data_IF_991396537467
#
_entry.id   IF_991396537467
#
_cell.length_a   1.000
_cell.length_b   1.000
_cell.length_c   1.000
_cell.angle_alpha   90.00
_cell.angle_beta   90.00
_cell.angle_gamma   90.00
#
_symmetry.space_group_name_H-M   'P 1'
#
loop_
_entity.id
_entity.type
_entity.pdbx_description
1 polymer ?
#
# COMPACT_ATOMS: atom_id res chain seq x y z
N UNK A 1 9.70 -19.79 -22.75
CA UNK A 1 8.96 -18.93 -23.12
C UNK A 1 7.24 -19.78 -22.48
N UNK A 2 6.32 -19.39 -21.76
CA UNK A 2 4.92 -19.33 -21.32
C UNK A 2 4.60 -19.41 -22.93
N UNK A 3 3.19 -20.00 -23.21
CA UNK A 3 2.58 -18.92 -24.00
C UNK A 3 1.58 -17.45 -23.83
N UNK A 4 1.82 -16.61 -24.46
CA UNK A 4 1.00 -15.64 -24.01
C UNK A 4 -0.37 -15.92 -23.56
N UNK A 5 -0.53 -15.26 -21.60
CA UNK A 5 -1.83 -15.53 -21.21
C UNK A 5 -3.14 -15.18 -22.75
N UNK A 6 -4.01 -15.63 -22.49
CA UNK A 6 -5.03 -15.21 -23.40
C UNK A 6 -5.69 -13.66 -22.61
N UNK A 7 -6.04 -12.92 -23.49
CA UNK A 7 -6.77 -11.43 -23.33
C UNK A 7 -7.38 -11.71 -21.43
N UNK A 8 -8.46 -12.95 -22.28
CA UNK A 8 -9.49 -12.56 -20.47
C UNK A 8 -8.24 -13.37 -19.31
N UNK A 9 -7.55 -13.59 -19.30
CA UNK A 9 -7.01 -14.62 -18.27
C UNK A 9 -5.69 -13.35 -17.50
N UNK A 10 -5.18 -12.39 -18.33
CA UNK A 10 -4.98 -11.39 -18.40
C UNK A 10 -5.53 -10.17 -17.18
N UNK A 11 -6.87 -10.01 -18.14
CA UNK A 11 -8.07 -9.29 -17.88
C UNK A 11 -8.26 -9.85 -16.41
N UNK A 12 -8.47 -10.89 -16.20
CA UNK A 12 -8.94 -11.31 -14.56
C UNK A 12 -7.72 -11.19 -13.80
N UNK A 13 -6.57 -11.61 -14.03
CA UNK A 13 -5.25 -11.17 -12.95
C UNK A 13 -4.91 -10.22 -12.62
N UNK A 14 -5.25 -8.85 -13.53
CA UNK A 14 -4.95 -7.37 -13.35
C UNK A 14 -6.45 -7.15 -12.22
N UNK A 15 -7.78 -7.51 -12.55
CA UNK A 15 -8.90 -7.38 -11.44
C UNK A 15 -8.77 -8.25 -10.72
N UNK A 16 -7.84 -9.30 -9.99
CA UNK A 16 -7.83 -9.70 -8.75
C UNK A 16 -6.62 -8.49 -8.23
N UNK A 17 -5.77 -8.48 -8.64
CA UNK A 17 -4.88 -7.07 -8.40
C UNK A 17 -5.08 -6.11 -7.53
N UNK A 18 -6.37 -5.41 -8.97
CA UNK A 18 -6.82 -4.71 -8.34
C UNK A 18 -7.82 -4.81 -7.17
N UNK A 19 -8.48 -5.98 -7.01
CA UNK A 19 -9.50 -6.39 -5.87
C UNK A 19 -8.58 -5.88 -4.41
N UNK A 20 -7.11 -7.04 -4.61
CA UNK A 20 -6.35 -6.49 -3.59
C UNK A 20 -6.35 -5.02 -3.15
N UNK A 21 -6.05 -4.49 -3.79
CA UNK A 21 -5.70 -2.97 -3.74
C UNK A 21 -6.51 -1.93 -3.57
N UNK A 22 -7.99 -2.34 -3.46
CA UNK A 22 -9.17 -2.34 -2.96
C UNK A 22 -9.48 -2.77 -1.62
N UNK A 23 -9.23 -4.05 -1.73
CA UNK A 23 -9.33 -4.46 -0.10
C UNK A 23 -8.23 -3.95 0.89
N UNK A 24 -7.27 -3.37 0.16
CA UNK A 24 -6.39 -3.21 1.00
C UNK A 24 -6.53 -1.53 1.40
N UNK A 25 -7.15 -0.68 0.58
CA UNK A 25 -8.09 0.70 0.81
C UNK A 25 -9.22 0.19 1.88
N UNK A 26 -9.83 -0.50 1.78
CA UNK A 26 -10.73 -0.74 2.87
C UNK A 26 -10.42 -0.78 4.17
N UNK A 27 -9.14 -2.06 4.45
CA UNK A 27 -9.00 -2.32 5.74
C UNK A 27 -8.50 -1.39 6.24
N UNK A 28 -7.33 -0.48 5.46
CA UNK A 28 -6.51 1.04 6.22
C UNK A 28 -6.97 2.51 6.34
N UNK A 29 -8.18 1.83 5.34
CA UNK A 29 -9.16 3.40 5.90
C UNK A 29 -9.26 4.13 7.10
N UNK A 30 -9.68 2.99 8.55
CA UNK A 30 -9.37 3.60 9.62
C UNK A 30 -7.82 4.28 10.37
N UNK A 31 -7.07 3.75 9.44
CA UNK A 31 -5.57 4.23 10.15
C UNK A 31 -5.49 5.90 9.71
N UNK A 32 -5.83 6.10 8.31
CA UNK A 32 -5.99 7.68 7.94
C UNK A 32 -6.90 8.35 8.32
N UNK A 33 -8.15 7.59 8.95
CA UNK A 33 -8.92 8.79 9.66
C UNK A 33 -9.39 8.97 11.10
N UNK A 34 -8.61 7.65 11.54
CA UNK A 34 -8.77 7.76 13.29
C UNK A 34 -8.69 9.08 13.79
N UNK A 35 -7.54 9.90 13.90
CA UNK A 35 -7.74 11.31 14.20
C UNK A 35 -8.33 11.87 14.48
N UNK A 36 -8.52 12.75 13.02
CA UNK A 36 -9.45 13.43 12.68
C UNK A 36 -11.24 12.91 13.25
N UNK A 37 -11.15 12.17 13.21
CA UNK A 37 -12.73 11.74 13.62
C UNK A 37 -12.67 11.91 15.38
N UNK A 38 -11.60 10.69 15.99
CA UNK A 38 -11.77 10.77 17.30
C UNK A 38 -11.90 11.91 18.37
N UNK A 39 -11.42 13.10 17.37
CA UNK A 39 -10.96 14.62 18.32
C UNK A 39 -12.28 15.33 17.12
N UNK A 40 -13.56 14.81 16.72
CA UNK A 40 -14.58 15.60 15.91
C UNK A 40 -14.11 16.47 15.78
N UNK A 41 -13.17 16.61 14.31
CA UNK A 41 -13.06 17.71 13.72
C UNK A 41 -13.58 17.62 12.43
N UNK A 42 -13.71 16.14 12.04
CA UNK A 42 -14.64 15.58 10.90
C UNK A 42 -15.42 14.77 11.12
N UNK A 43 -16.62 14.86 10.22
CA UNK A 43 -17.55 13.75 10.94
C UNK A 43 -17.07 12.49 9.67
N UNK A 44 -17.59 11.24 10.30
CA UNK A 44 -17.15 10.07 9.75
C UNK A 44 -16.72 10.09 8.10
N UNK A 45 -18.28 10.25 7.80
CA UNK A 45 -18.14 10.32 6.01
C UNK A 45 -17.55 11.38 5.43
N UNK A 46 -16.91 12.70 5.66
CA UNK A 46 -16.05 13.16 5.07
C UNK A 46 -14.83 12.94 5.55
N UNK A 47 -14.46 11.97 5.90
CA UNK A 47 -13.22 11.83 6.50
C UNK A 47 -12.93 10.79 5.72
N UNK A 48 -13.56 10.09 5.37
CA UNK A 48 -13.26 8.72 4.45
C UNK A 48 -13.11 9.78 2.96
N UNK A 49 -14.30 10.33 2.41
CA UNK A 49 -13.57 10.86 1.49
C UNK A 49 -12.27 11.61 1.49
N UNK A 50 -12.21 12.28 2.50
CA UNK A 50 -11.02 13.37 2.34
C UNK A 50 -10.17 12.42 1.95
N UNK A 51 -9.88 11.28 2.63
CA UNK A 51 -8.88 10.42 2.84
C UNK A 51 -8.77 9.85 1.35
N UNK A 52 -9.76 9.28 0.89
CA UNK A 52 -9.98 8.73 -0.50
C UNK A 52 -9.13 9.61 -1.61
N UNK A 53 -9.40 10.68 -1.19
CA UNK A 53 -8.97 11.69 -2.21
C UNK A 53 -7.55 11.99 -1.81
N UNK A 54 -7.04 12.20 -1.33
CA UNK A 54 -5.49 12.04 -0.93
C UNK A 54 -5.09 10.48 -1.33
N UNK A 55 -5.59 9.61 -0.95
CA UNK A 55 -5.46 8.56 -1.68
C UNK A 55 -4.79 8.63 -3.03
N UNK A 56 -5.94 9.07 -3.91
CA UNK A 56 -5.83 8.91 -5.37
C UNK A 56 -4.73 9.38 -6.00
N UNK A 57 -4.60 11.01 -5.47
CA UNK A 57 -3.65 11.76 -6.02
C UNK A 57 -2.04 11.80 -5.33
N UNK A 58 -1.76 10.66 -4.28
CA UNK A 58 -0.82 10.28 -4.45
C UNK A 58 0.33 10.27 -5.19
N UNK A 59 -0.12 10.22 -6.30
CA UNK A 59 1.13 9.86 -7.40
C UNK A 59 1.46 10.87 -8.03
N UNK A 60 0.88 12.17 -7.89
CA UNK A 60 1.46 13.97 -8.10
C UNK A 60 2.74 13.90 -7.35
N UNK A 61 2.63 13.66 -6.04
CA UNK A 61 3.75 14.10 -5.22
C UNK A 61 4.95 12.82 -4.93
N UNK A 62 5.15 11.21 -5.08
CA UNK A 62 5.83 10.34 -5.34
C UNK A 62 5.87 10.24 -6.37
N UNK A 63 7.46 9.30 -6.74
CA UNK A 63 7.79 8.57 -7.84
C UNK A 63 8.01 6.73 -6.99
N UNK A 64 7.71 6.28 -8.64
CA UNK A 64 7.10 5.00 -8.32
C UNK A 64 8.65 4.04 -7.98
N UNK A 65 8.85 4.06 -6.71
CA UNK A 65 10.32 3.35 -6.67
C UNK A 65 9.87 1.85 -5.96
N UNK A 66 8.77 1.80 -4.98
CA UNK A 66 8.02 1.21 -4.76
C UNK A 66 7.56 -0.25 -5.33
N UNK A 67 7.04 0.33 -6.66
CA UNK A 67 6.69 -0.34 -7.55
C UNK A 67 7.82 -1.76 -8.38
N UNK A 68 9.01 -0.28 -8.60
CA UNK A 68 10.18 -1.11 -9.09
C UNK A 68 10.54 -2.33 -8.11
N UNK A 69 10.69 -1.89 -6.80
CA UNK A 69 11.31 -3.00 -5.58
C UNK A 69 10.46 -4.21 -5.59
N UNK A 70 8.97 -4.04 -5.72
CA UNK A 70 8.24 -4.42 -5.56
C UNK A 70 8.36 -5.99 -6.33
N UNK A 71 8.45 -5.20 -8.06
CA UNK A 71 8.23 -6.34 -9.49
C UNK A 71 9.63 -7.16 -9.54
N UNK A 72 10.59 -6.90 -8.61
CA UNK A 72 11.97 -7.86 -9.22
C UNK A 72 12.89 -7.95 -7.52
N UNK A 73 12.44 -7.40 -6.35
CA UNK A 73 13.38 -7.42 -5.57
C UNK A 73 13.32 -8.55 -4.22
N UNK A 74 11.62 -9.51 -4.23
CA UNK A 74 11.28 -9.94 -3.83
C UNK A 74 11.09 -11.78 -4.39
N UNK A 75 11.41 -11.97 -5.26
CA UNK A 75 11.13 -12.97 -5.97
C UNK A 75 12.18 -12.97 -7.88
N UNK A 76 12.62 -13.48 -8.00
CA UNK A 76 13.37 -13.70 -9.24
C UNK A 76 12.62 -13.53 -10.16
N UNK A 77 12.83 -12.30 -11.05
CA UNK A 77 12.03 -11.94 -11.87
C UNK A 77 11.90 -13.12 -13.25
N UNK A 78 12.72 -13.67 -13.26
CA UNK A 78 12.67 -15.33 -14.56
C UNK A 78 11.75 -15.75 -14.00
N UNK A 79 11.22 -16.08 -12.89
CA UNK A 79 10.54 -16.82 -11.93
C UNK A 79 8.57 -16.24 -11.69
N UNK A 80 8.41 -15.17 -11.87
CA UNK A 80 7.49 -13.89 -11.75
C UNK A 80 6.21 -14.80 -13.08
N UNK A 81 5.56 -15.69 -13.11
CA UNK A 81 4.33 -16.10 -14.11
C UNK A 81 2.69 -15.83 -13.91
N UNK A 82 2.34 -15.59 -14.69
CA UNK A 82 0.84 -15.53 -13.98
C UNK A 82 0.08 -16.30 -12.95
N UNK A 83 0.78 -17.84 -12.99
CA UNK A 83 0.59 -18.84 -11.67
C UNK A 83 0.54 -18.29 -10.17
N UNK A 84 2.47 -17.83 -10.62
CA UNK A 84 2.52 -17.35 -9.01
C UNK A 84 2.34 -15.83 -8.77
N UNK A 85 2.04 -15.00 -9.73
CA UNK A 85 0.83 -13.82 -9.35
C UNK A 85 -0.31 -13.82 -8.64
N UNK A 86 -1.24 -14.91 -9.20
CA UNK A 86 -2.28 -15.68 -8.94
C UNK A 86 -1.96 -15.89 -7.84
N UNK A 87 -1.31 -16.76 -7.46
CA UNK A 87 -1.05 -17.74 -6.14
C UNK A 87 -0.62 -16.59 -5.03
N UNK A 88 -0.04 -15.89 -5.38
CA UNK A 88 0.71 -14.67 -4.34
C UNK A 88 -0.41 -13.87 -3.78
N UNK A 89 -1.37 -13.08 -4.77
CA UNK A 89 -2.86 -12.35 -4.92
C UNK A 89 -3.51 -12.73 -3.92
N UNK A 90 -3.85 -14.58 -4.34
CA UNK A 90 -5.04 -15.05 -3.92
C UNK A 90 -4.67 -15.47 -2.42
N UNK A 91 -3.27 -16.05 -1.37
CA UNK A 91 -3.11 -15.89 -0.43
C UNK A 91 -2.89 -14.98 0.27
N UNK A 92 -2.58 -13.74 -0.05
CA UNK A 92 -2.32 -12.49 0.25
C UNK A 92 -3.94 -11.48 0.78
N UNK A 93 -4.74 -12.20 -0.61
CA UNK A 93 -6.95 -11.36 -0.32
C UNK A 93 -7.02 -12.36 0.87
N UNK A 94 -7.02 -13.79 0.56
CA UNK A 94 -7.54 -15.01 1.71
C UNK A 94 -6.63 -14.52 2.99
N UNK A 95 -5.99 -13.81 3.26
CA UNK A 95 -5.70 -13.58 4.45
C UNK A 95 -5.74 -12.22 5.38
N UNK A 96 -6.06 -11.37 4.03
CA UNK A 96 -6.37 -9.81 4.08
C UNK A 96 -8.21 -9.90 4.62
N UNK A 97 -8.77 -10.75 4.02
CA UNK A 97 -10.40 -10.88 4.34
C UNK A 97 -10.59 -11.76 5.66
N UNK A 98 -9.74 -12.92 5.94
CA UNK A 98 -9.96 -13.60 7.61
C UNK A 98 -9.75 -12.76 8.59
N UNK A 99 -8.08 -11.84 8.43
CA UNK A 99 -8.03 -10.97 9.32
C UNK A 99 -9.01 -9.71 9.39
N UNK A 100 -9.57 -9.41 8.44
CA UNK A 100 -10.44 -8.38 8.26
C UNK A 100 -11.79 -9.10 9.29
N UNK A 101 -12.54 -10.72 9.17
CA UNK A 101 -13.40 -10.76 9.20
C UNK A 101 -13.14 -11.13 11.10
N UNK A 102 -12.37 -11.36 11.38
CA UNK A 102 -11.92 -11.22 12.99
C UNK A 102 -11.45 -10.10 13.51
N UNK A 103 -11.63 -9.07 12.92
CA UNK A 103 -11.11 -8.08 13.38
C UNK A 103 -9.84 -7.69 14.01
N UNK A 104 -8.74 -8.56 13.47
CA UNK A 104 -7.14 -8.17 13.25
C UNK A 104 -6.56 -7.91 12.47
N UNK A 105 -6.26 -6.76 13.28
CA UNK A 105 -5.19 -5.17 12.27
C UNK A 105 -4.11 -6.06 11.79
N UNK A 106 -4.11 -5.96 10.26
CA UNK A 106 -3.02 -6.93 9.78
C UNK A 106 -2.58 -6.02 8.97
N UNK A 107 -1.18 -5.95 8.30
CA UNK A 107 -0.71 -5.41 7.08
C UNK A 107 -0.71 -5.85 5.71
N UNK A 108 -1.60 -5.66 5.03
CA UNK A 108 -1.74 -6.06 3.60
C UNK A 108 -0.55 -6.18 3.03
N UNK A 109 0.79 -5.30 3.48
CA UNK A 109 2.22 -5.55 2.89
C UNK A 109 3.14 -6.84 3.35
N UNK A 110 2.65 -7.20 4.21
CA UNK A 110 2.99 -8.34 4.76
C UNK A 110 2.55 -9.67 4.29
N UNK A 111 1.01 -9.61 4.06
CA UNK A 111 0.46 -10.51 3.54
C UNK A 111 0.90 -10.74 2.35
N UNK A 112 0.78 -9.54 1.00
CA UNK A 112 1.41 -9.85 -0.05
C UNK A 112 3.22 -10.22 -0.33
N UNK A 113 3.64 -9.75 0.54
CA UNK A 113 5.36 -10.52 0.81
C UNK A 113 5.60 -11.87 1.37
N UNK A 114 4.74 -12.15 1.95
CA UNK A 114 4.21 -13.13 2.16
C UNK A 114 3.51 -14.44 1.26
N UNK A 115 2.74 -13.68 0.64
CA UNK A 115 2.60 -14.43 -0.58
C UNK A 115 2.92 -14.61 -2.02
N UNK A 116 4.16 -13.76 -2.24
CA UNK A 116 5.19 -13.44 -3.11
C UNK A 116 6.22 -14.70 -2.77
N UNK A 117 6.68 -14.94 -1.54
CA UNK A 117 7.45 -15.57 -0.86
C UNK A 117 7.10 -17.26 -1.28
N UNK A 118 5.70 -17.11 -0.54
CA UNK A 118 5.11 -18.68 -0.56
C UNK A 118 4.55 -19.11 -1.91
N UNK A 119 4.38 -18.28 -3.06
CA UNK A 119 4.29 -18.78 -4.54
C UNK A 119 5.60 -19.36 -4.94
N UNK A 120 6.01 -17.85 -4.89
CA UNK A 120 7.93 -18.32 -5.86
C UNK A 120 8.52 -19.73 -4.96
N UNK A 121 8.56 -19.96 -3.67
CA UNK A 121 8.98 -21.34 -2.60
C UNK A 121 8.21 -22.40 -3.66
N UNK A 122 6.59 -22.48 -3.77
CA UNK A 122 5.96 -23.39 -4.17
C UNK A 122 6.63 -23.88 -5.59
N UNK A 123 6.84 -22.86 -6.19
CA UNK A 123 7.65 -22.92 -7.98
C UNK A 123 8.39 -23.63 -8.20
N UNK A 124 9.85 -22.78 -7.26
CA UNK A 124 10.86 -23.11 -7.67
C UNK A 124 11.86 -23.66 -6.29
N UNK A 125 11.17 -23.71 -5.05
CA UNK A 125 12.36 -23.72 -3.88
C UNK A 125 13.09 -22.28 -3.23
N UNK A 126 13.69 -22.23 -2.98
CA UNK A 126 14.52 -21.87 -1.97
C UNK A 126 15.33 -20.51 -2.55
N UNK A 127 15.39 -21.01 -3.88
CA UNK A 127 16.43 -20.31 -4.87
C UNK A 127 15.98 -19.31 -5.59
N UNK A 128 14.25 -19.15 -5.45
CA UNK A 128 13.24 -18.75 -6.01
C UNK A 128 13.40 -17.01 -4.88
N UNK A 129 14.04 -16.93 -3.84
CA UNK A 129 13.47 -15.74 -3.20
C UNK A 129 14.70 -15.08 -3.29
N UNK A 130 14.44 -13.62 -3.38
CA UNK A 130 15.81 -12.77 -3.20
C UNK A 130 16.08 -12.23 -1.89
N UNK A 131 17.21 -13.43 -1.51
CA UNK A 131 16.90 -13.20 0.00
C UNK A 131 17.84 -11.34 0.24
N UNK A 132 18.55 -10.59 -0.69
CA UNK A 132 19.41 -9.51 -0.17
C UNK A 132 17.64 -8.15 -0.23
N UNK A 133 16.66 -8.58 -1.18
CA UNK A 133 15.46 -7.39 -1.16
C UNK A 133 14.65 -8.09 -0.24
N UNK A 134 14.37 -9.35 0.24
CA UNK A 134 13.72 -9.89 1.20
C UNK A 134 14.00 -9.42 2.72
N UNK A 135 15.27 -9.36 2.48
CA UNK A 135 16.14 -9.26 4.02
C UNK A 135 15.96 -7.62 4.32
N UNK A 136 16.29 -6.47 3.13
CA UNK A 136 15.57 -5.32 3.40
C UNK A 136 14.40 -5.23 3.66
N UNK A 137 13.75 -5.54 3.12
CA UNK A 137 11.72 -5.54 3.34
C UNK A 137 11.90 -5.84 5.02
N UNK A 138 12.20 -6.88 5.30
CA UNK A 138 12.38 -7.81 6.71
C UNK A 138 12.41 -6.77 7.80
N UNK A 139 13.81 -5.89 7.61
CA UNK A 139 13.92 -4.95 8.26
C UNK A 139 13.50 -3.83 8.52
N UNK A 140 13.00 -2.93 7.58
CA UNK A 140 11.63 -2.16 6.87
C UNK A 140 10.59 -2.57 8.18
N UNK A 141 10.14 -3.32 8.29
CA UNK A 141 9.29 -3.91 8.85
C UNK A 141 9.12 -3.81 10.41
N UNK A 142 10.34 -3.70 10.85
CA UNK A 142 10.95 -3.81 11.93
C UNK A 142 11.37 -1.97 12.26
N UNK A 143 12.21 -1.69 11.60
CA UNK A 143 12.52 -0.29 11.41
C UNK A 143 11.54 0.96 11.32
N UNK A 144 11.10 0.92 10.55
CA UNK A 144 9.89 1.56 10.44
C UNK A 144 8.83 1.53 11.02
N UNK A 145 8.28 0.97 12.32
CA UNK A 145 7.14 1.53 13.64
C UNK A 145 8.21 2.44 14.95
N UNK A 146 9.59 1.78 15.01
CA UNK A 146 10.77 2.34 15.84
C UNK A 146 11.15 3.32 15.46
N UNK A 147 11.43 3.16 13.93
CA UNK A 147 11.42 5.13 13.26
C UNK A 147 10.33 6.17 13.40
N UNK A 148 9.18 5.60 13.41
CA UNK A 148 8.12 6.44 13.54
C UNK A 148 7.84 6.56 15.22
N UNK A 149 7.65 5.68 16.28
CA UNK A 149 8.14 5.71 17.35
C UNK A 149 8.80 6.65 17.93
N UNK A 150 10.16 7.18 17.41
CA UNK A 150 10.72 7.62 18.08
C UNK A 150 10.57 9.39 17.53
N UNK A 151 10.55 9.43 16.11
CA UNK A 151 9.99 10.71 15.67
C UNK A 151 8.61 11.25 15.81
N UNK A 152 7.51 10.12 16.26
CA UNK A 152 6.89 10.97 17.37
C UNK A 152 6.42 11.54 18.87
N UNK A 153 7.82 10.50 19.45
CA UNK A 153 8.33 11.54 20.93
C UNK A 153 9.00 12.41 20.59
N UNK A 154 9.79 12.43 19.96
CA UNK A 154 10.46 13.77 19.17
C UNK A 154 9.76 14.98 18.98
N UNK A 155 8.55 15.11 18.35
CA UNK A 155 7.55 15.71 17.50
C UNK A 155 6.47 15.91 19.23
N UNK A 156 6.48 14.98 19.43
CA UNK A 156 5.18 15.55 20.95
C UNK A 156 6.08 16.43 22.11
N UNK A 157 7.26 16.24 21.80
CA UNK A 157 8.23 17.00 22.79
C UNK A 157 8.65 18.49 22.52
N UNK A 158 9.24 18.43 21.27
CA UNK A 158 8.92 19.75 20.44
C UNK A 158 7.97 20.63 20.95
N UNK A 159 6.79 20.02 20.53
CA UNK A 159 5.50 20.93 20.20
C UNK A 159 4.63 21.08 21.50
N UNK A 160 4.83 20.29 22.53
CA UNK A 160 4.59 20.43 23.99
C UNK A 160 5.37 21.79 24.81
N UNK A 161 6.92 21.93 24.29
CA UNK A 161 7.53 22.84 24.66
C UNK A 161 6.88 24.12 24.02
N UNK A 162 7.10 24.08 22.60
CA UNK A 162 6.30 25.39 21.59
C UNK A 162 5.21 25.65 22.11
N UNK A 163 4.06 24.88 22.65
CA UNK A 163 3.19 25.35 23.62
C UNK A 163 2.79 25.58 24.99
N UNK A 164 3.91 25.41 25.66
CA UNK A 164 4.21 25.45 27.26
C UNK A 164 3.31 26.98 27.73
N UNK A 165 3.31 27.64 26.88
CA UNK A 165 2.95 29.28 27.12
C UNK A 165 1.66 29.77 26.95
N UNK A 166 1.17 28.54 25.65
CA UNK A 166 -0.28 29.11 25.31
C UNK A 166 -1.32 28.25 25.90
N UNK A 167 -2.56 28.91 25.52
CA UNK A 167 -3.94 28.69 26.53
C UNK A 167 -4.20 27.64 25.93
N UNK A 168 -5.09 26.77 26.43
CA UNK A 168 -5.89 25.68 26.30
C UNK A 168 -6.36 25.94 25.10
N UNK A 169 -7.71 27.00 24.80
CA UNK A 169 -8.42 27.03 23.53
C UNK A 169 -7.29 27.84 22.35
N UNK A 170 -6.37 28.20 22.51
CA UNK A 170 -5.39 28.99 21.07
C UNK A 170 -5.21 27.58 20.93
N UNK A 171 -4.63 26.47 21.44
CA UNK A 171 -3.79 25.26 21.29
C UNK A 171 -5.03 24.10 20.37
N UNK A 172 -6.35 24.09 20.97
CA UNK A 172 -7.47 23.89 20.37
C UNK A 172 -7.84 23.74 18.71
N UNK A 173 -7.66 25.13 18.76
CA UNK A 173 -7.98 26.02 17.52
C UNK A 173 -7.17 26.23 16.51
N UNK A 174 -5.77 25.49 16.74
CA UNK A 174 -5.17 25.68 15.49
C UNK A 174 -4.49 24.02 15.75
N UNK A 175 -4.76 23.22 16.29
CA UNK A 175 -4.93 21.80 15.96
C UNK A 175 -5.69 21.35 15.04
N UNK A 176 -6.74 21.73 15.64
CA UNK A 176 -8.11 21.36 15.06
C UNK A 176 -7.52 21.50 13.21
N UNK A 177 -6.79 22.89 12.68
CA UNK A 177 -6.81 23.16 11.80
C UNK A 177 -5.12 21.88 10.73
N UNK A 178 -4.59 22.03 11.87
CA UNK A 178 -3.38 21.09 11.85
C UNK A 178 -3.57 19.62 11.54
N UNK A 179 -4.87 19.10 11.95
CA UNK A 179 -5.18 17.59 11.73
C UNK A 179 -5.21 17.46 10.39
N UNK A 180 -6.77 18.31 9.68
CA UNK A 180 -6.21 18.00 7.92
C UNK A 180 -5.18 17.89 7.16
N UNK A 181 -3.78 19.29 7.23
CA UNK A 181 -2.85 18.52 6.78
C UNK A 181 -2.12 16.98 7.71
N UNK A 182 -2.64 16.74 8.61
CA UNK A 182 -1.53 15.90 8.89
C UNK A 182 -2.37 14.60 8.48
N UNK A 183 -3.83 14.62 8.38
CA UNK A 183 -4.69 13.86 7.82
C UNK A 183 -4.14 13.58 6.15
N UNK A 184 -3.95 14.78 5.58
CA UNK A 184 -3.52 15.06 4.32
C UNK A 184 -2.55 14.00 4.27
N UNK A 185 -1.37 14.37 4.92
CA UNK A 185 0.03 13.53 4.49
C UNK A 185 -0.19 12.29 4.77
N UNK A 186 -0.99 11.93 5.66
CA UNK A 186 -0.94 10.50 6.18
C UNK A 186 -1.85 9.58 5.00
N UNK A 187 -2.73 10.21 4.02
CA UNK A 187 -3.49 9.37 3.36
C UNK A 187 -2.54 9.67 2.34
N UNK A 188 -1.97 10.85 1.49
CA UNK A 188 -0.64 10.97 0.41
C UNK A 188 0.48 9.72 0.92
N UNK A 189 0.56 9.64 1.80
CA UNK A 189 1.82 8.47 2.16
C UNK A 189 1.32 7.12 1.99
N UNK A 190 0.14 6.87 2.75
CA UNK A 190 -0.69 5.94 2.32
C UNK A 190 -1.08 5.24 0.99
N UNK A 191 -1.41 6.36 0.24
CA UNK A 191 -1.34 6.08 -1.26
C UNK A 191 -0.61 6.08 -2.04
N UNK A 192 0.77 6.68 -1.57
CA UNK A 192 1.98 6.41 -2.46
C UNK A 192 2.92 5.68 -2.25
N UNK A 193 2.62 4.57 -0.99
CA UNK A 193 3.08 3.58 -0.65
C UNK A 193 2.68 2.25 -1.62
N UNK A 194 1.19 1.97 -0.96
CA UNK A 194 0.25 1.05 -1.00
C UNK A 194 -0.03 0.85 -2.21
N UNK A 195 -0.49 1.53 -2.92
CA UNK A 195 -0.90 1.72 -4.52
C UNK A 195 0.10 0.77 -5.49
N UNK A 196 1.16 1.29 -4.82
CA UNK A 196 2.44 1.12 -5.93
C UNK A 196 2.91 -0.63 -5.56
N UNK A 197 2.73 -0.72 -4.69
CA UNK A 197 2.68 -2.38 -4.46
C UNK A 197 1.91 -3.37 -5.52
N UNK A 198 0.95 -3.51 -5.99
CA UNK A 198 -0.30 -3.38 -7.20
C UNK A 198 0.35 -2.93 -8.70
N UNK A 199 0.51 -1.95 -8.50
CA UNK A 199 1.29 -1.65 -9.59
C UNK A 199 2.19 -2.56 -10.10
N UNK A 200 3.57 -2.31 -8.98
CA UNK A 200 4.66 -3.56 -9.92
C UNK A 200 4.37 -4.31 -9.46
N UNK A 201 3.20 -5.11 -9.71
CA UNK A 201 2.71 -6.66 -9.67
C UNK A 201 2.11 -6.58 -10.91
N UNK A 202 1.22 -5.79 -11.49
CA UNK A 202 0.82 -5.64 -12.49
C UNK A 202 1.77 -5.30 -13.65
N UNK A 203 3.17 -4.39 -13.74
CA UNK A 203 3.49 -3.85 -14.33
C UNK A 203 4.59 -5.37 -14.83
N UNK A 204 5.00 -5.89 -13.80
CA UNK A 204 5.58 -7.27 -14.18
C UNK A 204 4.84 -8.33 -14.94
N UNK A 205 3.70 -8.10 -14.32
CA UNK A 205 2.46 -9.42 -14.93
C UNK A 205 2.76 -8.89 -16.86
N UNK A 206 2.36 -7.68 -16.98
CA UNK A 206 2.83 -7.20 -18.67
C UNK A 206 4.36 -6.90 -18.93
N UNK A 207 5.04 -7.29 -18.29
CA UNK A 207 6.14 -7.18 -18.72
C UNK A 207 7.07 -8.76 -19.35
N UNK A 208 6.11 -9.58 -18.19
CA UNK A 208 6.44 -11.28 -18.55
C UNK A 208 5.54 -11.49 -20.19
N UNK A 209 4.56 -10.78 -20.16
CA UNK A 209 3.31 -11.22 -21.26
C UNK A 209 4.26 -10.45 -22.70
N UNK A 210 4.89 -9.59 -22.93
CA UNK A 210 5.58 -8.85 -23.32
C UNK A 210 5.00 -7.40 -23.69
N UNK A 211 3.67 -7.62 -23.55
CA UNK A 211 2.78 -6.17 -23.34
C UNK A 211 3.30 -4.81 -22.87
N UNK A 212 4.59 -4.91 -22.39
CA UNK A 212 5.42 -3.76 -21.93
C UNK A 212 6.37 -4.12 -23.29
N UNK A 213 7.09 -2.59 -23.79
CA UNK A 213 8.57 -2.52 -24.46
C UNK A 213 9.76 -3.21 -24.20
N UNK A 214 10.95 -2.98 -24.61
CA UNK A 214 12.13 -3.50 -24.44
C UNK A 214 12.66 -3.09 -22.89
N UNK A 215 11.76 -1.78 -22.74
CA UNK A 215 11.97 -1.49 -20.80
C UNK A 215 11.09 -1.34 -19.97
N UNK A 216 11.27 -2.69 -18.63
CA UNK A 216 10.63 -1.91 -17.49
C UNK A 216 9.74 -1.03 -16.96
N UNK A 217 8.85 -0.60 -17.25
CA UNK A 217 8.43 0.88 -16.47
C UNK A 217 6.79 0.59 -15.78
N UNK A 218 6.48 1.58 -15.63
CA UNK A 218 4.69 1.47 -15.12
C UNK A 218 4.30 2.37 -15.44
N UNK A 219 3.28 1.74 -16.34
CA UNK A 219 2.24 2.28 -17.04
C UNK A 219 1.57 3.36 -16.44
N UNK A 220 0.85 4.69 -17.01
CA UNK A 220 -0.19 5.60 -16.42
C UNK A 220 -1.49 5.06 -15.99
N UNK A 221 -2.15 4.37 -16.70
CA UNK A 221 -3.18 3.49 -16.64
C UNK A 221 -3.09 2.73 -15.71
N UNK A 222 -1.95 2.15 -15.33
CA UNK A 222 -1.87 1.37 -13.58
C UNK A 222 -1.53 1.66 -12.79
N UNK A 223 -1.09 3.02 -12.89
CA UNK A 223 -1.17 4.14 -11.85
C UNK A 223 -2.75 4.87 -11.41
N UNK A 224 -3.38 4.89 -12.54
CA UNK A 224 -4.43 5.70 -12.06
C UNK A 224 -5.95 4.40 -11.86
N UNK A 225 -5.40 3.48 -12.41
CA UNK A 225 -6.35 2.01 -11.68
C UNK A 225 -5.81 1.78 -10.33
N UNK A 226 -5.01 1.66 -10.31
CA UNK A 226 -4.40 1.36 -8.68
C UNK A 226 -4.68 2.34 -7.86
N UNK A 227 -4.61 3.22 -7.91
CA UNK A 227 -4.91 4.90 -6.92
C UNK A 227 -6.52 4.79 -7.31
N UNK A 228 -7.27 4.72 -8.15
CA UNK A 228 -8.58 4.22 -8.27
C UNK A 228 -9.08 3.25 -7.43
N UNK A 229 -9.02 2.22 -7.56
CA UNK A 229 -9.01 0.95 -6.93
C UNK A 229 -9.27 1.24 -5.43
N UNK A 230 -7.87 1.53 -4.78
CA UNK A 230 -7.14 1.84 -3.48
C UNK A 230 -7.84 3.31 -2.83
N UNK A 231 -8.48 3.84 -3.44
CA UNK A 231 -9.28 4.92 -3.37
C UNK A 231 -10.96 4.51 -3.09
N UNK A 232 -11.32 3.94 -3.81
CA UNK A 232 -12.59 3.41 -3.47
C UNK A 232 -12.71 2.33 -2.76
N UNK A 233 -11.89 1.54 -2.34
CA UNK A 233 -12.20 0.72 -1.28
C UNK A 233 -11.50 1.64 0.02
N UNK A 234 -11.24 3.12 0.00
CA UNK A 234 -10.86 3.52 1.02
C UNK A 234 -12.58 4.31 1.38
N UNK A 235 -13.51 4.86 0.43
CA UNK A 235 -14.54 5.06 0.78
C UNK A 235 -15.59 4.44 1.12
N UNK A 236 -15.59 3.20 1.10
CA UNK A 236 -16.47 1.62 1.34
C UNK A 236 -15.72 1.37 2.53
N UNK A 237 -14.53 1.25 3.56
CA UNK A 237 -14.72 0.79 4.87
C UNK A 237 -14.54 1.88 5.56
#
# INVERSE_FOLDING_TARGET
>A
MEAALSLPVLAGLIGIALLFDFLNGLHDAANSIATIVSTRVLRPQYAVVWAAFFNFIAFLFFGLHVAQTLGTGIVEASLIDARVIFGALAGAIAWNVLTWVLGIPSSSSHALVGGLVGAGLAKAGWQAVVWGGLGKTAAAIVLSPLLGFALALLLVLVVSWLCVRATPFAVDRRFRLLQFVSASLYSLGHGGNDAQKTMGIIAVLLFSQGHLGPEFHVPLWVVLACQAAMAAGTLLG
#
